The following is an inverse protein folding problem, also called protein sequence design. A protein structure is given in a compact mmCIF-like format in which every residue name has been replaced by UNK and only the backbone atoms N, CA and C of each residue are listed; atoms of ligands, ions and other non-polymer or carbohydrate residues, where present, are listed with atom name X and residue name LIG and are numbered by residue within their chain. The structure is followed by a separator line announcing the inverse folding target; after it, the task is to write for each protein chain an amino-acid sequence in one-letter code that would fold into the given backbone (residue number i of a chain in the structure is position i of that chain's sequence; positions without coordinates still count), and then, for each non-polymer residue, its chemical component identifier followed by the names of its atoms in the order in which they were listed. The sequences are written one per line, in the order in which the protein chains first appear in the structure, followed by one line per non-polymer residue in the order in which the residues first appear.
data_IF_537497880045
#
_entry.id   IF_537497880045
#
_cell.length_a   1.000
_cell.length_b   1.000
_cell.length_c   1.000
_cell.angle_alpha   90.00
_cell.angle_beta   90.00
_cell.angle_gamma   90.00
#
_symmetry.space_group_name_H-M   'P 1'
#
loop_
_entity.id
_entity.type
_entity.pdbx_description
1 polymer ?
#
# COMPACT_ATOMS: atom_id res chain seq x y z
N UNK A 1 1.93 14.41 24.89
CA UNK A 1 3.19 14.26 23.92
C UNK A 1 2.38 15.17 22.90
N UNK A 2 3.41 15.75 21.89
CA UNK A 2 3.00 16.64 20.48
C UNK A 2 3.97 16.09 19.47
N UNK A 3 3.81 15.69 18.72
CA UNK A 3 4.45 15.61 17.23
C UNK A 3 4.54 16.60 16.22
N UNK A 4 5.11 17.15 16.23
CA UNK A 4 4.69 18.45 14.79
C UNK A 4 3.91 19.11 14.75
N UNK A 5 3.37 19.56 15.93
CA UNK A 5 2.38 20.40 16.46
C UNK A 5 0.78 19.57 17.13
N UNK A 6 0.87 18.08 16.60
CA UNK A 6 -0.26 17.38 16.75
C UNK A 6 -0.37 16.68 18.11
N UNK A 7 -0.87 16.83 18.83
CA UNK A 7 -1.18 15.84 20.06
C UNK A 7 -1.28 14.02 20.18
N UNK A 8 0.17 13.72 20.46
CA UNK A 8 -0.56 12.40 21.16
C UNK A 8 -1.27 11.60 22.27
N UNK A 9 -2.52 10.95 21.82
CA UNK A 9 -3.72 10.67 22.69
C UNK A 9 -3.36 9.50 22.96
N UNK A 10 -2.90 8.98 22.75
CA UNK A 10 -3.29 7.45 23.08
C UNK A 10 -2.17 6.52 22.44
N UNK A 11 -1.77 5.22 22.70
CA UNK A 11 -1.11 4.25 21.89
C UNK A 11 -1.65 3.28 21.21
N UNK A 12 -1.25 2.29 20.39
CA UNK A 12 -2.32 1.21 19.88
C UNK A 12 -3.25 0.43 20.84
N UNK A 13 -2.50 0.19 22.37
CA UNK A 13 -3.48 -0.47 23.10
C UNK A 13 -4.54 -0.05 23.40
N UNK A 14 -4.53 1.80 23.48
CA UNK A 14 -5.75 2.40 24.17
C UNK A 14 -6.58 2.66 22.56
N UNK A 15 -6.30 2.00 21.17
CA UNK A 15 -6.98 2.09 19.98
C UNK A 15 -8.90 1.52 21.00
N UNK A 16 -9.57 1.15 21.74
CA UNK A 16 -10.63 0.49 22.33
C UNK A 16 -11.64 1.71 22.66
N UNK A 17 -10.88 2.36 23.49
CA UNK A 17 -11.28 3.59 23.95
C UNK A 17 -11.34 5.13 23.13
N UNK A 18 -10.10 4.99 22.38
CA UNK A 18 -9.82 6.38 21.16
C UNK A 18 -11.42 5.93 20.24
N UNK A 19 -11.67 4.98 20.05
CA UNK A 19 -13.19 4.43 19.61
C UNK A 19 -14.12 5.60 19.49
N UNK A 20 -14.22 5.63 21.07
CA UNK A 20 -15.63 6.42 21.37
C UNK A 20 -15.34 7.88 20.70
N UNK A 21 -14.28 8.26 20.76
CA UNK A 21 -14.13 9.54 19.87
C UNK A 21 -13.75 9.83 18.41
N UNK A 22 -12.88 8.42 17.92
CA UNK A 22 -12.69 8.45 16.49
C UNK A 22 -13.46 7.71 16.02
N UNK A 23 -13.39 8.26 14.29
CA UNK A 23 -14.82 7.00 13.77
C UNK A 23 -13.68 6.60 12.77
N UNK A 24 -12.47 7.22 12.54
CA UNK A 24 -11.34 6.98 11.06
C UNK A 24 -9.60 7.37 11.67
N UNK A 25 -9.12 6.05 11.08
CA UNK A 25 -7.59 5.96 11.49
C UNK A 25 -7.24 5.83 9.95
N UNK A 26 -6.00 6.35 10.12
CA UNK A 26 -5.13 6.58 9.22
C UNK A 26 -3.46 5.54 9.55
N UNK A 27 -3.09 4.66 9.12
CA UNK A 27 -2.02 4.15 9.85
C UNK A 27 -1.01 4.10 8.54
N UNK A 28 0.32 4.73 9.23
CA UNK A 28 1.67 5.57 8.74
C UNK A 28 2.88 4.54 9.17
N UNK A 29 2.25 3.46 9.23
CA UNK A 29 3.48 2.29 9.39
C UNK A 29 4.31 1.50 8.47
N UNK A 30 5.45 1.75 8.51
CA UNK A 30 6.22 1.37 7.25
C UNK A 30 6.47 -0.21 7.52
N UNK A 31 6.43 -0.91 8.55
CA UNK A 31 6.35 -2.11 8.40
C UNK A 31 5.16 -3.14 8.02
N UNK A 32 5.16 -3.64 6.52
CA UNK A 32 3.93 -4.43 6.09
C UNK A 32 3.40 -5.29 7.24
N UNK A 33 3.91 -5.96 7.51
CA UNK A 33 3.36 -7.65 9.09
C UNK A 33 2.87 -7.00 10.27
N UNK A 34 3.38 -5.63 11.04
CA UNK A 34 2.72 -4.75 11.70
C UNK A 34 1.98 -3.68 11.28
N UNK A 35 1.86 -2.96 9.72
CA UNK A 35 1.05 -2.31 9.83
C UNK A 35 -0.66 -3.33 9.47
N UNK A 36 -0.73 -4.41 8.95
CA UNK A 36 -1.50 -5.34 8.50
C UNK A 36 -2.50 -5.57 9.87
N UNK A 37 -1.53 -6.00 11.32
CA UNK A 37 -2.09 -6.59 12.57
C UNK A 37 -3.04 -5.36 13.24
N UNK A 38 -2.04 -3.75 12.85
CA UNK A 38 -3.14 -3.03 13.14
C UNK A 38 -3.84 -2.72 12.63
N UNK A 39 -4.06 -2.86 11.41
CA UNK A 39 -5.32 -2.42 10.77
C UNK A 39 -6.26 -3.15 10.97
N UNK A 40 -5.98 -4.76 11.09
CA UNK A 40 -7.20 -5.67 11.22
C UNK A 40 -8.02 -6.22 13.10
N UNK A 41 -6.68 -4.83 13.73
CA UNK A 41 -7.07 -4.78 15.22
C UNK A 41 -8.28 -4.09 14.78
N UNK A 42 -8.19 -2.70 14.47
CA UNK A 42 -8.28 -1.37 14.73
C UNK A 42 -9.62 -1.71 13.71
N UNK A 43 -10.12 -2.62 12.35
CA UNK A 43 -11.00 -2.92 11.78
C UNK A 43 -12.08 -3.91 12.86
N UNK A 44 -12.01 -4.74 13.58
CA UNK A 44 -12.53 -5.38 14.45
C UNK A 44 -13.22 -4.33 15.92
N UNK A 45 -12.45 -3.41 15.79
CA UNK A 45 -13.04 -2.10 16.70
C UNK A 45 -13.98 -1.33 16.14
N UNK A 46 -14.13 -1.68 14.38
CA UNK A 46 -15.08 -0.72 14.02
C UNK A 46 -14.36 0.94 13.79
N UNK A 47 -13.24 0.80 13.64
CA UNK A 47 -12.84 1.87 12.69
C UNK A 47 -12.87 1.99 10.98
N UNK A 48 -13.07 3.44 10.27
CA UNK A 48 -12.95 3.27 8.87
C UNK A 48 -11.68 3.64 8.67
N UNK A 49 -11.51 3.09 7.55
CA UNK A 49 -9.74 3.50 6.85
C UNK A 49 -10.11 4.09 5.62
N UNK A 50 -10.11 5.51 5.45
CA UNK A 50 -9.40 6.19 4.57
C UNK A 50 -8.70 6.10 3.48
N UNK A 51 -8.87 6.33 2.43
CA UNK A 51 -7.49 6.03 1.23
C UNK A 51 -6.85 8.16 1.44
N UNK A 52 -5.91 7.81 1.90
CA UNK A 52 -4.97 9.11 1.68
C UNK A 52 -4.01 8.86 -0.07
N UNK A 53 -5.06 10.25 -0.33
CA UNK A 53 -4.32 10.49 -1.72
C UNK A 53 -3.59 11.83 -2.55
N UNK A 54 -2.33 11.65 -2.84
CA UNK A 54 -1.84 13.04 -2.83
C UNK A 54 -2.82 13.28 -3.89
N UNK A 55 -2.56 14.77 -3.77
CA UNK A 55 -3.18 16.05 -5.06
C UNK A 55 -2.43 15.50 -6.21
N UNK A 56 -1.38 15.36 -6.75
CA UNK A 56 -0.40 15.04 -7.97
C UNK A 56 -0.50 13.64 -8.14
N UNK A 57 -0.61 12.45 -7.17
CA UNK A 57 -1.22 11.04 -7.75
C UNK A 57 -2.43 10.96 -8.94
N UNK A 58 -2.07 10.30 -9.82
CA UNK A 58 -2.88 9.80 -10.62
C UNK A 58 -3.58 8.42 -10.66
N UNK A 59 -5.15 8.19 -10.27
CA UNK A 59 -5.83 7.32 -10.24
C UNK A 59 -6.71 7.12 -11.30
N UNK A 60 -6.92 6.14 -12.41
CA UNK A 60 -7.25 5.66 -12.93
C UNK A 60 -8.93 5.11 -12.51
N UNK A 61 -9.81 5.94 -13.50
CA UNK A 61 -11.32 5.86 -12.55
C UNK A 61 -11.77 4.16 -12.62
N UNK A 62 -11.25 3.80 -13.97
CA UNK A 62 -11.56 2.64 -13.99
C UNK A 62 -10.18 1.28 -13.23
N UNK A 63 -9.57 1.79 -11.96
CA UNK A 63 -8.78 1.13 -10.94
C UNK A 63 -9.71 0.71 -10.00
N UNK A 64 -9.43 -0.51 -9.45
CA UNK A 64 -10.11 -0.73 -7.82
C UNK A 64 -9.36 -0.34 -6.57
N UNK A 65 -9.39 0.52 -5.76
CA UNK A 65 -8.39 0.52 -5.06
C UNK A 65 -9.58 0.25 -3.32
N UNK A 66 -8.77 -0.89 -2.27
CA UNK A 66 -9.08 -1.38 -1.47
C UNK A 66 -9.14 0.26 -0.42
N UNK A 67 -9.05 0.08 0.99
CA UNK A 67 -9.34 0.34 2.27
C UNK A 67 -8.00 1.19 2.19
N UNK A 68 -7.92 3.03 3.48
CA UNK A 68 -6.65 2.47 4.14
C UNK A 68 -5.08 3.07 3.55
N UNK A 69 -5.44 2.92 2.06
CA UNK A 69 -3.99 3.04 1.29
C UNK A 69 -3.32 4.48 1.67
N UNK A 70 -2.43 4.52 1.33
CA UNK A 70 -1.53 5.70 0.48
C UNK A 70 -0.53 6.31 -0.29
N UNK A 71 -1.20 6.82 -0.98
CA UNK A 71 -0.70 7.14 -2.38
C UNK A 71 -0.19 8.48 -2.32
N UNK A 72 0.98 8.46 -2.55
CA UNK A 72 2.10 9.72 -2.59
C UNK A 72 2.21 10.29 -3.66
N UNK A 73 2.86 11.56 -4.11
CA UNK A 73 2.80 11.95 -4.75
C UNK A 73 3.92 11.38 -6.32
N UNK A 74 2.86 12.39 -7.03
CA UNK A 74 2.96 11.61 -8.59
C UNK A 74 3.15 9.91 -8.68
N UNK A 75 2.31 8.95 -7.72
CA UNK A 75 2.12 8.39 -8.00
C UNK A 75 1.21 7.99 -9.06
N UNK A 76 1.47 6.11 -9.82
CA UNK A 76 0.15 6.53 -11.25
C UNK A 76 -0.53 5.02 -10.84
N UNK A 77 -1.42 5.26 -10.81
CA UNK A 77 -2.39 3.35 -10.80
C UNK A 77 -2.97 3.99 -12.24
N UNK A 78 -3.05 3.14 -13.37
CA UNK A 78 -3.69 2.74 -14.50
C UNK A 78 -5.13 1.94 -14.58
N UNK A 79 -5.76 2.16 -16.08
CA UNK A 79 -7.09 1.39 -16.38
C UNK A 79 -6.77 -0.05 -15.82
N UNK A 80 -7.88 -0.95 -15.11
CA UNK A 80 -8.14 -2.03 -14.39
C UNK A 80 -7.13 -2.72 -13.44
N UNK A 81 -6.21 -1.65 -12.91
CA UNK A 81 -5.55 -2.00 -12.20
C UNK A 81 -6.21 -2.58 -10.69
N UNK A 82 -5.93 -3.37 -9.93
CA UNK A 82 -6.70 -3.86 -8.33
C UNK A 82 -4.98 -3.47 -7.57
N UNK A 83 -5.66 -2.69 -6.52
CA UNK A 83 -5.12 -2.62 -5.22
C UNK A 83 -5.66 -2.70 -4.22
N UNK A 84 -5.18 -3.59 -3.32
CA UNK A 84 -5.47 -4.11 -2.08
C UNK A 84 -5.76 -3.10 -0.92
N UNK A 85 -5.98 -3.45 0.65
CA UNK A 85 -6.33 -2.60 1.37
C UNK A 85 -4.87 -2.36 2.65
N UNK A 86 -4.97 -0.85 2.34
CA UNK A 86 -3.42 -0.75 3.03
C UNK A 86 -2.36 -0.67 2.44
N UNK A 87 -2.61 -0.44 1.51
CA UNK A 87 -1.27 -0.32 0.52
C UNK A 87 -0.51 0.94 0.39
N UNK A 88 0.97 0.87 0.17
CA UNK A 88 1.47 2.16 0.43
C UNK A 88 2.08 1.76 -1.05
N UNK A 89 1.86 3.15 -1.67
CA UNK A 89 2.39 3.51 -2.52
C UNK A 89 3.37 5.10 -2.69
N UNK A 90 4.39 4.73 -2.73
CA UNK A 90 5.57 6.10 -2.29
C UNK A 90 5.76 6.61 -3.69
N UNK A 91 6.17 7.53 -3.62
CA UNK A 91 6.40 8.97 -4.22
C UNK A 91 7.01 8.33 -6.37
N UNK A 92 6.43 8.66 -6.95
CA UNK A 92 5.72 7.91 -8.66
C UNK A 92 5.81 6.42 -8.17
N UNK A 93 5.77 5.65 -7.93
CA UNK A 93 5.61 4.02 -8.03
C UNK A 93 4.31 4.10 -9.14
N UNK A 94 4.88 3.58 -9.70
CA UNK A 94 3.42 3.21 -10.95
C UNK A 94 2.99 1.70 -10.78
N UNK A 95 1.17 1.79 -10.83
CA UNK A 95 1.26 0.23 -11.30
C UNK A 95 -0.26 0.67 -12.43
N UNK A 96 0.64 -0.38 -13.34
CA UNK A 96 0.24 -0.24 -14.93
C UNK A 96 -1.20 -0.96 -15.07
N UNK A 97 -1.84 -1.30 -16.36
CA UNK A 97 -3.28 -1.62 -16.51
C UNK A 97 -3.07 -3.21 -15.85
N UNK A 98 -4.12 -3.63 -15.42
CA UNK A 98 -4.69 -4.92 -15.27
C UNK A 98 -3.75 -5.64 -13.67
N UNK A 99 -2.53 -5.01 -13.58
CA UNK A 99 -1.35 -4.98 -12.49
C UNK A 99 -2.14 -5.47 -11.00
N UNK A 100 -2.02 -5.95 -10.23
CA UNK A 100 -2.43 -6.31 -9.27
C UNK A 100 -1.27 -6.18 -8.09
N UNK A 101 -1.78 -5.39 -6.58
CA UNK A 101 -1.02 -5.30 -5.65
C UNK A 101 -2.21 -5.96 -4.63
N UNK A 102 -1.63 -6.64 -4.20
CA UNK A 102 -2.37 -7.42 -2.79
C UNK A 102 -2.01 -6.36 -1.62
N UNK A 103 -3.20 -6.95 -0.30
CA UNK A 103 -3.55 -6.01 1.09
C UNK A 103 -1.67 -5.75 1.39
N UNK A 104 -1.42 -4.48 2.19
CA UNK A 104 -0.72 -4.36 2.56
C UNK A 104 0.76 -4.41 2.07
N UNK A 105 1.38 -4.13 0.59
CA UNK A 105 2.06 -4.07 -0.03
C UNK A 105 2.39 -3.06 -0.17
N UNK A 106 4.11 -2.82 -0.36
CA UNK A 106 4.67 -1.67 0.03
C UNK A 106 5.23 -1.40 -1.08
N UNK A 107 4.93 -0.38 -1.90
CA UNK A 107 6.13 -0.11 -3.17
C UNK A 107 6.78 1.52 -2.73
N UNK A 108 8.03 0.92 -3.17
CA UNK A 108 8.91 2.61 -2.62
C UNK A 108 9.02 3.11 -4.26
N UNK A 109 9.79 4.40 -3.93
CA UNK A 109 10.14 5.18 -5.17
C UNK A 109 10.57 4.58 -6.26
N UNK A 110 9.48 5.35 -7.36
CA UNK A 110 9.91 5.05 -8.71
C UNK A 110 9.70 3.50 -9.29
N UNK A 111 9.38 2.76 -8.42
CA UNK A 111 9.04 1.56 -9.02
C UNK A 111 8.02 1.23 -9.47
N UNK A 112 7.69 0.36 -10.55
CA UNK A 112 7.17 -0.05 -11.71
C UNK A 112 6.07 -1.03 -11.71
N UNK A 113 5.11 -1.29 -11.38
CA UNK A 113 4.76 -3.00 -11.54
C UNK A 113 3.65 -3.09 -12.62
N UNK A 114 4.45 -3.26 -13.86
CA UNK A 114 4.01 -3.60 -15.38
C UNK A 114 2.35 -4.34 -15.52
N UNK A 115 2.13 -4.49 -16.80
CA UNK A 115 0.85 -4.97 -17.08
C UNK A 115 0.90 -6.59 -16.80
N UNK A 116 -0.43 -6.84 -16.27
CA UNK A 116 -0.75 -8.14 -15.63
C UNK A 116 0.42 -8.69 -14.50
N UNK A 117 1.27 -7.75 -14.31
CA UNK A 117 1.82 -8.49 -12.97
C UNK A 117 1.32 -8.57 -11.68
N UNK A 118 1.81 -9.17 -10.85
CA UNK A 118 1.05 -9.61 -9.65
C UNK A 118 2.22 -9.13 -8.54
N UNK A 119 1.37 -8.19 -7.57
CA UNK A 119 2.52 -8.13 -6.01
C UNK A 119 1.76 -8.92 -4.80
N UNK A 120 2.66 -9.77 -4.37
CA UNK A 120 1.57 -10.64 -2.98
C UNK A 120 1.57 -9.71 -1.62
N UNK A 121 0.27 -10.19 -1.41
CA UNK A 121 0.39 -9.62 0.54
C UNK A 121 1.44 -9.65 1.37
N UNK A 122 1.36 -8.21 1.81
CA UNK A 122 2.73 -8.23 2.62
C UNK A 122 4.38 -7.72 1.65
N UNK A 123 3.95 -7.91 0.62
CA UNK A 123 5.19 -7.96 -0.05
C UNK A 123 6.02 -6.26 0.06
N UNK A 124 7.40 -5.89 0.19
CA UNK A 124 7.98 -4.82 0.45
C UNK A 124 8.37 -4.85 -1.15
N UNK A 125 8.63 -3.86 -1.91
CA UNK A 125 9.46 -3.47 -3.59
C UNK A 125 9.98 -2.50 -3.13
N UNK A 126 11.50 -2.67 -3.09
CA UNK A 126 12.06 -1.48 -3.05
C UNK A 126 12.13 -0.61 -4.17
N UNK A 127 13.20 0.74 -3.92
CA UNK A 127 13.19 1.63 -5.21
C UNK A 127 14.03 1.50 -6.24
N UNK A 128 13.47 2.41 -7.53
CA UNK A 128 13.48 1.92 -8.53
C UNK A 128 13.67 0.51 -9.31
N UNK A 129 12.55 -0.71 -8.55
CA UNK A 129 12.32 -1.84 -8.97
C UNK A 129 11.59 -2.08 -10.35
N UNK A 130 11.57 -2.73 -10.96
CA UNK A 130 10.42 -3.13 -11.98
C UNK A 130 10.16 -4.83 -12.22
N UNK A 131 8.98 -4.57 -11.61
CA UNK A 131 8.15 -6.36 -11.91
C UNK A 131 7.04 -6.37 -13.04
N UNK A 132 8.69 -7.13 -14.11
CA UNK A 132 7.95 -7.02 -15.70
C UNK A 132 6.17 -7.63 -15.35
N UNK A 133 6.34 -7.67 -16.79
CA UNK A 133 5.12 -8.37 -17.36
C UNK A 133 4.49 -9.17 -16.92
N UNK A 134 3.10 -9.74 -16.61
CA UNK A 134 3.12 -10.92 -16.16
C UNK A 134 3.85 -11.67 -14.74
N UNK A 135 4.43 -10.87 -14.14
CA UNK A 135 5.65 -11.44 -13.34
C UNK A 135 4.66 -11.81 -11.83
N UNK A 136 5.29 -12.26 -10.91
CA UNK A 136 4.45 -12.57 -9.58
C UNK A 136 5.62 -12.22 -8.56
N UNK A 137 5.52 -11.86 -7.63
CA UNK A 137 6.01 -11.60 -5.96
C UNK A 137 5.31 -12.02 -4.93
N UNK A 138 5.99 -13.18 -4.16
CA UNK A 138 4.90 -13.81 -3.60
C UNK A 138 4.71 -12.77 -2.66
N UNK A 139 3.66 -13.50 -1.42
CA UNK A 139 3.86 -12.97 0.04
C UNK A 139 4.43 -12.56 0.76
N UNK A 140 4.65 -11.92 1.49
CA UNK A 140 5.96 -11.20 2.50
C UNK A 140 7.16 -11.39 1.53
N UNK A 141 7.55 -11.18 0.84
CA UNK A 141 8.85 -11.23 -0.41
C UNK A 141 9.23 -10.05 -0.14
N UNK A 142 10.49 -9.66 -0.15
CA UNK A 142 11.59 -8.43 0.02
C UNK A 142 12.05 -8.22 -1.31
N UNK A 143 11.95 -7.27 -2.35
CA UNK A 143 12.41 -7.43 -3.40
C UNK A 143 13.45 -6.47 -3.35
N UNK A 144 14.82 -6.39 -3.55
CA UNK A 144 15.81 -5.23 -2.98
C UNK A 144 15.48 -4.00 -4.46
N UNK A 145 16.14 -2.93 -4.20
CA UNK A 145 16.32 -1.73 -4.29
C UNK A 145 17.05 -2.34 -6.00
N UNK A 146 16.99 -1.40 -7.30
CA UNK A 146 17.42 -1.42 -8.32
C UNK A 146 17.19 -2.76 -8.97
N UNK A 147 16.59 -3.70 -9.02
CA UNK A 147 16.01 -5.34 -9.00
C UNK A 147 15.01 -5.10 -9.91
N UNK A 148 15.24 -6.16 -10.61
CA UNK A 148 14.38 -6.62 -11.83
C UNK A 148 13.56 -7.72 -11.92
N UNK A 149 11.89 -7.77 -11.82
CA UNK A 149 11.59 -9.08 -11.63
C UNK A 149 10.56 -9.65 -12.63
N UNK A 150 11.53 -11.24 -13.42
CA UNK A 150 10.60 -11.47 -15.05
C UNK A 150 9.76 -12.53 -14.51
N UNK A 151 8.79 -12.69 -15.55
CA UNK A 151 8.08 -14.04 -15.32
C UNK A 151 8.49 -15.56 -15.18
N UNK A 152 8.29 -16.29 -14.77
CA UNK A 152 8.79 -17.23 -14.85
C UNK A 152 8.76 -18.07 -16.33
N UNK A 153 9.51 -18.57 -16.86
CA UNK A 153 9.37 -19.08 -18.16
C UNK A 153 9.28 -20.30 -17.69
N UNK A 154 7.72 -20.78 -18.00
CA UNK A 154 7.43 -22.06 -18.55
C UNK A 154 8.46 -22.71 -19.80
N UNK A 155 8.88 -23.81 -19.26
CA UNK A 155 9.64 -24.91 -20.39
C UNK A 155 8.53 -25.74 -20.84
#
# INVERSE_FOLDING_TARGET
AEICGIPVVGGIADLPELRKEYDLLVIGIGNNAFRAQVHEKAAALGYAFPNIIAPSAYVSPFAEIGKGCVILQNACIQNGAVVGNGVLLNTGAEIHCDATVEDYALIYTNSVVRTGAKVGRCARIGSNVTICNNATVPDGADVPDCTAVYPEVKK
#
